data_IF_615197441083
#
_entry.id   IF_615197441083
#
_cell.length_a   1.000
_cell.length_b   1.000
_cell.length_c   1.000
_cell.angle_alpha   90.00
_cell.angle_beta   90.00
_cell.angle_gamma   90.00
#
_symmetry.space_group_name_H-M   'P 1'
#
loop_
_entity.id
_entity.type
_entity.pdbx_description
1 polymer ?
#
# COMPACT_ATOMS: atom_id res chain seq x y z
N UNK A 1 -32.34 -6.98 18.28
CA UNK A 1 -31.81 -7.51 17.05
C UNK A 1 -31.26 -6.88 15.91
N UNK A 2 -32.30 -6.09 15.50
CA UNK A 2 -32.15 -5.42 14.33
C UNK A 2 -31.27 -3.81 14.58
N UNK A 3 -31.32 -3.03 15.65
CA UNK A 3 -30.42 -2.04 16.19
C UNK A 3 -29.10 -2.82 15.74
N UNK A 4 -28.69 -4.01 16.71
CA UNK A 4 -27.15 -4.18 16.54
C UNK A 4 -26.68 -4.39 14.89
N UNK A 5 -27.91 -4.76 13.71
CA UNK A 5 -27.34 -5.27 12.85
C UNK A 5 -27.21 -3.87 11.83
N UNK A 6 -27.99 -3.10 12.50
CA UNK A 6 -27.74 -1.16 11.53
C UNK A 6 -25.97 -1.15 12.15
N UNK A 7 -26.06 -0.84 13.42
CA UNK A 7 -25.23 -0.81 14.18
C UNK A 7 -23.37 -1.00 13.21
N UNK A 8 -23.57 -2.77 13.37
CA UNK A 8 -22.62 -3.31 12.34
C UNK A 8 -22.26 -2.62 10.94
N UNK A 9 -23.92 -2.52 10.43
CA UNK A 9 -23.55 -1.49 8.39
C UNK A 9 -23.05 -0.82 8.52
N UNK A 10 -23.33 0.77 9.45
CA UNK A 10 -22.32 1.67 9.82
C UNK A 10 -20.82 1.28 9.97
N UNK A 11 -20.70 0.67 11.13
CA UNK A 11 -19.01 0.04 10.81
C UNK A 11 -18.63 -0.27 9.63
N UNK A 12 -19.30 -1.09 8.84
CA UNK A 12 -19.11 -1.42 7.52
C UNK A 12 -18.57 -0.44 6.66
N UNK A 13 -20.47 0.42 6.94
CA UNK A 13 -20.08 1.98 5.98
C UNK A 13 -18.61 2.46 6.32
N UNK A 14 -18.77 2.83 7.22
CA UNK A 14 -17.01 3.85 7.92
C UNK A 14 -16.24 3.10 7.52
N UNK A 15 -15.96 1.69 7.55
CA UNK A 15 -14.93 0.98 6.97
C UNK A 15 -14.69 1.25 5.71
N UNK A 16 -15.39 1.42 5.02
CA UNK A 16 -15.27 1.33 3.24
C UNK A 16 -14.90 2.49 3.27
N UNK A 17 -15.69 3.94 4.22
CA UNK A 17 -15.57 5.49 3.63
C UNK A 17 -13.66 5.22 3.97
N UNK A 18 -13.19 4.96 4.78
CA UNK A 18 -11.62 5.01 5.65
C UNK A 18 -10.74 4.19 4.56
N UNK A 19 -11.22 2.79 3.82
CA UNK A 19 -10.24 2.39 2.58
C UNK A 19 -10.38 3.56 1.66
N UNK A 20 -11.84 4.03 1.10
CA UNK A 20 -11.72 5.17 0.22
C UNK A 20 -10.62 6.40 -0.06
N UNK A 21 -10.50 6.59 1.59
CA UNK A 21 -9.69 7.94 1.80
C UNK A 21 -8.78 7.33 1.78
N UNK A 22 -8.25 6.41 2.07
CA UNK A 22 -6.43 5.80 1.53
C UNK A 22 -6.51 5.38 0.23
N UNK A 23 -7.22 4.65 -0.35
CA UNK A 23 -6.75 5.19 -1.78
C UNK A 23 -6.90 6.24 -2.45
N UNK A 24 -7.57 7.87 -2.22
CA UNK A 24 -7.22 8.72 -2.33
C UNK A 24 -5.47 8.76 -2.04
N UNK A 25 -5.46 8.82 -1.15
CA UNK A 25 -3.87 9.10 -0.60
C UNK A 25 -2.70 8.32 -1.44
N UNK A 26 -3.25 7.14 -1.56
CA UNK A 26 -2.19 5.95 -2.75
C UNK A 26 -1.92 6.73 -3.57
N UNK A 27 -2.73 7.16 -4.38
CA UNK A 27 -3.35 7.70 -5.96
C UNK A 27 -2.60 8.72 -5.81
N UNK A 28 -2.60 9.82 -4.57
CA UNK A 28 -1.74 10.97 -4.74
C UNK A 28 -0.42 10.89 -4.05
N UNK A 29 0.39 9.77 -3.42
CA UNK A 29 1.46 9.45 -3.38
C UNK A 29 1.96 9.33 -4.69
N UNK A 30 1.45 8.48 -5.45
CA UNK A 30 2.10 8.26 -7.09
C UNK A 30 2.75 9.35 -7.47
N UNK A 31 1.64 10.52 -7.59
CA UNK A 31 2.07 11.41 -8.09
C UNK A 31 3.19 12.56 -7.14
N UNK A 32 2.94 12.51 -5.88
CA UNK A 32 4.08 12.95 -4.95
C UNK A 32 5.26 12.19 -5.36
N UNK A 33 5.49 10.72 -6.05
CA UNK A 33 7.00 10.05 -5.84
C UNK A 33 7.31 10.64 -7.32
N UNK A 34 6.50 10.85 -8.53
CA UNK A 34 6.89 11.49 -9.89
C UNK A 34 7.83 12.29 -9.64
N UNK A 35 6.98 13.54 -8.43
CA UNK A 35 7.44 14.65 -8.89
C UNK A 35 9.02 15.02 -7.60
N UNK A 36 9.37 14.00 -7.03
CA UNK A 36 10.44 13.56 -6.34
C UNK A 36 10.42 14.93 -4.88
N UNK A 37 8.96 14.95 -4.26
CA UNK A 37 8.58 15.64 -3.29
C UNK A 37 8.80 15.07 -1.87
N UNK A 38 10.22 14.59 -1.33
CA UNK A 38 10.29 14.04 0.31
C UNK A 38 9.60 14.71 0.98
N UNK A 39 9.17 16.28 0.68
CA UNK A 39 8.05 16.59 1.85
C UNK A 39 7.04 16.52 2.32
N UNK A 40 5.88 16.47 1.25
CA UNK A 40 4.95 15.66 0.56
C UNK A 40 4.85 14.45 1.09
N UNK A 41 5.39 13.64 0.49
CA UNK A 41 5.92 12.57 0.96
C UNK A 41 5.50 12.03 2.52
N UNK A 42 6.51 12.57 2.96
CA UNK A 42 6.12 12.16 4.34
C UNK A 42 4.97 13.03 5.18
N UNK A 43 4.02 14.02 4.61
CA UNK A 43 3.14 14.33 4.59
C UNK A 43 1.83 13.17 4.50
N UNK A 44 1.75 13.16 3.06
CA UNK A 44 1.17 11.87 3.12
C UNK A 44 1.02 10.84 3.68
N UNK A 45 2.10 10.10 4.30
CA UNK A 45 2.70 9.31 4.88
C UNK A 45 1.90 8.98 5.98
N UNK A 46 2.00 10.38 7.32
CA UNK A 46 1.07 10.68 8.35
C UNK A 46 -0.27 11.07 8.17
N UNK A 47 -0.70 10.95 7.20
CA UNK A 47 -2.06 10.63 7.08
C UNK A 47 -2.40 9.82 6.50
N UNK A 48 -1.94 8.65 5.73
CA UNK A 48 -1.82 7.11 5.93
C UNK A 48 -2.05 6.36 7.04
N UNK A 49 -1.12 6.92 7.62
CA UNK A 49 -1.16 6.22 9.45
C UNK A 49 -2.36 6.61 9.93
N UNK A 50 -2.71 7.65 10.29
CA UNK A 50 -4.29 7.95 10.98
C UNK A 50 -5.05 7.64 10.14
N UNK A 51 -5.21 7.68 9.10
CA UNK A 51 -6.32 6.63 9.18
C UNK A 51 -6.34 5.01 8.78
N UNK A 52 -4.89 4.51 8.93
CA UNK A 52 -4.62 3.08 9.41
C UNK A 52 -4.93 2.58 11.30
N UNK A 53 -4.79 3.66 11.54
CA UNK A 53 -5.02 3.75 12.88
C UNK A 53 -6.71 3.83 13.35
N UNK A 54 -7.33 3.96 12.55
CA UNK A 54 -8.92 4.40 12.66
C UNK A 54 -9.15 3.36 12.21
N UNK A 55 -8.79 2.56 10.70
CA UNK A 55 -8.76 1.07 10.47
C UNK A 55 -9.28 0.35 11.31
N UNK A 56 -7.92 0.09 12.08
CA UNK A 56 -7.86 -0.35 13.20
C UNK A 56 -8.42 -1.01 14.33
N UNK A 57 -9.14 0.56 15.01
CA UNK A 57 -9.83 0.83 15.84
C UNK A 57 -11.51 0.26 15.39
N UNK A 58 -12.05 0.67 14.03
CA UNK A 58 -13.49 0.28 13.84
C UNK A 58 -13.32 -1.37 13.50
N UNK A 59 -12.21 -1.93 12.63
CA UNK A 59 -12.02 -3.40 12.46
C UNK A 59 -12.17 -4.32 14.13
N UNK A 60 -11.59 -3.89 15.18
CA UNK A 60 -11.67 -4.15 16.55
C UNK A 60 -13.33 -3.99 17.02
N UNK A 61 -14.07 -2.87 16.40
CA UNK A 61 -15.08 -3.18 16.77
C UNK A 61 -16.24 -3.83 15.95
N UNK A 62 -16.01 -4.10 14.87
CA UNK A 62 -16.73 -4.90 13.56
C UNK A 62 -16.64 -6.57 14.53
N UNK A 63 -15.41 -6.88 15.00
CA UNK A 63 -14.74 -8.21 15.44
C UNK A 63 -16.06 -8.27 16.27
N UNK A 64 -15.76 -7.31 17.69
CA UNK A 64 -16.74 -7.49 18.78
C UNK A 64 -18.03 -7.52 17.77
N UNK A 65 -18.74 -7.31 17.30
CA UNK A 65 -19.77 -6.78 16.92
C UNK A 65 -20.60 -8.41 16.66
N UNK A 66 -19.49 -9.03 15.50
CA UNK A 66 -19.66 -10.24 15.13
C UNK A 66 -19.94 -11.66 15.74
N UNK A 67 -19.15 -11.28 16.99
CA UNK A 67 -19.19 -12.03 18.24
C UNK A 67 -20.07 -11.83 19.02
N UNK A 68 -20.74 -11.07 19.21
CA UNK A 68 -22.03 -10.09 20.32
C UNK A 68 -23.20 -10.83 19.15
N UNK A 69 -23.48 -10.68 18.06
CA UNK A 69 -24.47 -11.12 17.01
C UNK A 69 -24.42 -12.95 16.84
N UNK A 70 -23.43 -13.22 16.93
CA UNK A 70 -23.07 -14.77 17.06
C UNK A 70 -23.52 -15.55 18.30
N UNK A 71 -23.66 -14.94 19.46
CA UNK A 71 -24.13 -15.44 20.60
C UNK A 71 -25.25 -15.40 20.58
N UNK A 72 -26.28 -14.00 20.26
CA UNK A 72 -27.31 -13.63 20.48
C UNK A 72 -28.43 -14.63 19.29
N UNK A 73 -27.65 -15.66 18.63
CA UNK A 73 -28.30 -16.15 17.80
C UNK A 73 -27.60 -17.54 18.08
N UNK A 74 -26.86 -17.66 19.07
CA UNK A 74 -26.79 -19.42 19.74
C UNK A 74 -25.80 -20.02 18.80
N UNK A 75 -25.10 -19.23 17.92
CA UNK A 75 -24.19 -20.06 17.39
C UNK A 75 -22.85 -19.73 18.06
N UNK A 76 -22.14 -21.34 17.73
CA UNK A 76 -21.17 -21.78 18.37
C UNK A 76 -19.89 -20.88 17.55
N UNK A 77 -18.69 -20.60 19.03
CA UNK A 77 -17.56 -19.79 18.67
C UNK A 77 -17.03 -20.09 17.14
N UNK A 78 -17.23 -21.27 16.66
CA UNK A 78 -16.11 -21.81 15.21
C UNK A 78 -17.20 -21.05 14.19
N UNK A 79 -18.30 -20.81 14.11
CA UNK A 79 -19.23 -20.06 13.59
C UNK A 79 -19.77 -18.67 13.57
N UNK A 80 -18.84 -17.98 14.66
CA UNK A 80 -19.05 -16.71 15.15
C UNK A 80 -18.13 -16.14 14.20
N UNK A 81 -18.82 -15.99 12.99
CA UNK A 81 -18.14 -15.13 11.31
C UNK A 81 -19.22 -14.72 10.98
N UNK A 82 -18.87 -13.18 10.13
CA UNK A 82 -19.68 -12.77 9.43
C UNK A 82 -21.42 -13.53 8.34
N UNK A 83 -20.29 -15.00 7.62
CA UNK A 83 -20.80 -15.37 7.22
C UNK A 83 -22.18 -16.52 7.76
N UNK A 84 -21.84 -16.64 9.07
CA UNK A 84 -22.41 -17.28 9.60
C UNK A 84 -23.21 -17.11 10.58
N UNK A 85 -23.46 -15.31 10.50
CA UNK A 85 -24.76 -14.78 11.42
C UNK A 85 -25.29 -14.15 10.20
N UNK A 86 -24.46 -14.02 9.10
CA UNK A 86 -25.90 -13.77 7.69
C UNK A 86 -26.65 -14.74 7.55
N UNK A 87 -26.31 -16.27 7.68
CA UNK A 87 -27.36 -17.15 7.22
C UNK A 87 -28.66 -17.15 8.43
N UNK A 88 -28.42 -16.66 9.77
CA UNK A 88 -29.31 -16.60 10.26
C UNK A 88 -30.15 -15.32 10.41
N UNK A 89 -29.72 -14.41 9.54
CA UNK A 89 -30.38 -13.32 9.89
C UNK A 89 -31.73 -12.80 8.63
N UNK A 90 -32.25 -11.61 8.77
CA UNK A 90 -33.24 -11.34 8.05
C UNK A 90 -32.05 -10.88 6.35
N UNK A 91 -33.19 -10.99 5.38
CA UNK A 91 -32.42 -11.58 3.61
C UNK A 91 -31.69 -10.29 3.16
N UNK A 92 -32.96 -8.71 3.94
CA UNK A 92 -33.00 -7.49 3.56
C UNK A 92 -31.62 -6.73 4.12
N UNK A 93 -31.29 -7.26 5.39
CA UNK A 93 -29.70 -6.42 6.24
C UNK A 93 -28.79 -7.68 5.70
N UNK A 94 -28.78 -8.79 5.32
CA UNK A 94 -27.84 -9.29 4.70
C UNK A 94 -27.51 -8.86 3.30
N UNK A 95 -28.47 -8.07 2.79
CA UNK A 95 -28.10 -7.82 0.95
C UNK A 95 -27.58 -6.46 1.03
N UNK A 96 -27.66 -5.70 2.25
CA UNK A 96 -26.92 -4.24 1.94
C UNK A 96 -25.29 -5.08 2.92
N UNK A 97 -25.48 -5.50 3.35
CA UNK A 97 -24.32 -6.03 3.82
C UNK A 97 -23.35 -6.69 3.31
N UNK A 98 -23.85 -7.22 2.11
CA UNK A 98 -23.00 -8.00 0.80
C UNK A 98 -22.67 -6.55 -0.27
N UNK A 99 -23.21 -6.23 -0.35
CA UNK A 99 -23.05 -4.28 -0.88
C UNK A 99 -21.66 -3.80 -0.85
N UNK A 100 -21.59 -3.26 0.54
CA UNK A 100 -20.92 -2.87 1.36
C UNK A 100 -19.02 -3.62 0.99
N UNK A 101 -19.43 -4.81 1.26
CA UNK A 101 -18.38 -5.94 1.29
C UNK A 101 -17.93 -6.34 0.22
N UNK A 102 -18.96 -6.13 -1.02
CA UNK A 102 -18.66 -5.75 -2.35
C UNK A 102 -17.31 -5.22 -2.79
N UNK A 103 -18.26 -4.00 -2.70
CA UNK A 103 -17.40 -2.32 -2.58
C UNK A 103 -15.70 -2.12 -2.00
N UNK A 104 -15.96 -2.62 -0.89
CA UNK A 104 -14.34 -2.79 0.15
C UNK A 104 -13.90 -3.88 -0.44
N UNK A 105 -14.11 -4.87 -0.78
CA UNK A 105 -13.59 -5.70 -1.66
C UNK A 105 -12.90 -5.40 -2.57
N UNK A 106 -13.60 -4.69 -3.64
CA UNK A 106 -12.42 -3.77 -4.71
C UNK A 106 -11.73 -2.41 -4.64
N UNK A 107 -12.22 -2.04 -3.37
CA UNK A 107 -11.36 -0.59 -3.40
C UNK A 107 -10.12 -1.31 -2.57
N UNK A 108 -10.40 -2.82 -1.88
CA UNK A 108 -8.85 -3.21 -1.03
C UNK A 108 -7.59 -3.54 -2.21
N UNK A 109 -8.77 -3.93 -3.39
CA UNK A 109 -7.72 -4.40 -5.01
C UNK A 109 -6.98 -3.51 -5.57
N UNK A 110 -8.07 -2.25 -5.79
CA UNK A 110 -7.09 -0.79 -6.18
C UNK A 110 -6.33 -0.60 -5.25
N UNK A 111 -6.49 -0.47 -4.09
CA UNK A 111 -4.89 -0.07 -3.28
C UNK A 111 -3.83 -0.34 -3.46
N UNK A 112 -4.23 -2.29 -3.50
CA UNK A 112 -2.81 -3.39 -3.96
C UNK A 112 -1.98 -3.01 -5.11
N UNK A 113 -3.06 -2.68 -6.27
CA UNK A 113 -2.60 -2.09 -7.40
C UNK A 113 -1.64 -0.89 -7.01
N UNK A 114 -2.19 0.01 -6.50
CA UNK A 114 -1.74 1.51 -6.70
C UNK A 114 -0.04 1.09 -5.93
N UNK A 115 -0.64 0.89 -4.36
CA UNK A 115 0.58 0.12 -3.96
C UNK A 115 1.82 -0.17 -4.90
N UNK A 116 1.70 -1.57 -5.24
CA UNK A 116 2.55 -2.11 -6.02
C UNK A 116 3.46 -0.68 -7.18
N UNK A 117 2.75 0.22 -7.90
CA UNK A 117 3.21 0.90 -8.97
C UNK A 117 3.90 1.99 -7.86
N UNK A 118 3.43 2.46 -6.75
CA UNK A 118 4.59 3.13 -5.82
C UNK A 118 5.34 2.15 -5.74
N UNK A 119 5.41 1.22 -5.04
CA UNK A 119 6.77 0.47 -4.52
C UNK A 119 7.81 0.34 -5.50
N UNK A 120 7.61 -0.09 -7.07
CA UNK A 120 8.36 0.45 -8.08
C UNK A 120 8.92 1.46 -8.37
N UNK A 121 8.25 2.91 -8.31
CA UNK A 121 8.66 4.09 -8.44
C UNK A 121 9.65 4.16 -6.95
N UNK A 122 9.40 3.75 -5.86
CA UNK A 122 10.87 4.44 -4.79
C UNK A 122 11.69 2.96 -4.95
N UNK A 123 11.43 2.00 -5.49
CA UNK A 123 12.61 1.30 -5.77
C UNK A 123 13.68 2.14 -7.00
N UNK A 124 12.91 2.17 -8.17
CA UNK A 124 13.78 3.17 -9.18
C UNK A 124 14.39 4.50 -8.84
N UNK A 125 13.30 5.14 -8.28
CA UNK A 125 14.47 6.38 -7.72
C UNK A 125 15.80 6.05 -6.46
N UNK A 126 15.90 4.54 -5.99
CA UNK A 126 16.83 4.55 -5.13
C UNK A 126 17.73 4.10 -5.98
N UNK A 127 17.44 3.16 -7.08
CA UNK A 127 18.76 2.47 -7.73
C UNK A 127 19.42 4.24 -8.76
N UNK A 128 18.36 5.38 -8.78
CA UNK A 128 18.78 6.58 -9.52
C UNK A 128 20.13 7.00 -8.14
N UNK A 129 19.49 6.66 -7.38
CA UNK A 129 20.39 7.40 -6.10
C UNK A 129 22.19 6.40 -6.25
N UNK A 130 21.75 5.60 -6.13
CA UNK A 130 22.75 4.49 -6.21
C UNK A 130 23.31 4.50 -7.14
N UNK A 131 23.16 4.50 -8.15
CA UNK A 131 24.44 4.73 -9.57
C UNK A 131 24.93 5.96 -9.47
N UNK A 132 24.00 7.41 -8.90
CA UNK A 132 24.86 8.45 -8.78
C UNK A 132 26.06 8.58 -7.80
N UNK A 133 25.70 7.91 -6.90
CA UNK A 133 26.93 7.68 -5.78
C UNK A 133 27.96 7.09 -6.21
N UNK A 134 27.47 5.74 -6.72
CA UNK A 134 28.58 4.79 -7.86
C UNK A 134 30.00 5.93 -8.45
N UNK A 135 28.81 6.35 -9.39
CA UNK A 135 29.89 7.62 -10.08
C UNK A 135 30.62 8.55 -9.17
N UNK A 136 30.00 9.22 -8.41
CA UNK A 136 30.59 10.03 -7.65
C UNK A 136 31.63 9.35 -6.99
N UNK A 137 32.11 8.35 -6.17
CA UNK A 137 33.08 7.36 -5.73
C UNK A 137 33.58 7.11 -6.59
N UNK A 138 33.76 6.49 -8.09
CA UNK A 138 34.88 6.46 -9.20
C UNK A 138 35.04 7.72 -9.62
N UNK A 139 34.86 8.90 -9.87
CA UNK A 139 35.41 10.14 -10.25
C UNK A 139 35.87 10.99 -9.07
N UNK A 140 35.97 10.66 -7.71
CA UNK A 140 36.99 10.58 -6.55
C UNK A 140 38.62 10.22 -6.39
N UNK A 141 38.43 8.70 -7.17
CA UNK A 141 40.27 8.10 -7.51
C UNK A 141 40.29 8.84 -8.63
N UNK A 142 40.74 9.66 -9.11
CA UNK A 142 41.72 10.76 -10.27
C UNK A 142 42.68 10.12 -10.58
N UNK A 143 42.83 10.03 -11.82
CA UNK A 143 44.43 9.45 -12.61
C UNK A 143 45.59 9.23 -11.28
N UNK A 144 45.53 8.26 -10.56
CA UNK A 144 47.01 8.40 -9.63
C UNK A 144 48.43 8.36 -11.11
N UNK A 145 48.72 9.15 -11.29
CA UNK A 145 49.72 9.97 -12.01
C UNK A 145 50.77 9.65 -11.48
N UNK A 146 51.52 8.16 -11.47
CA UNK A 146 52.68 8.01 -11.13
C UNK A 146 53.75 8.29 -12.13
N UNK A 147 54.42 9.62 -11.20
CA UNK A 147 55.78 9.82 -12.63
C UNK A 147 56.66 9.68 -13.20
N UNK A 148 56.80 7.95 -12.72
CA UNK A 148 58.03 6.81 -12.92
C UNK A 148 57.95 5.50 -13.16
N UNK A 149 56.84 5.38 -14.23
CA UNK A 149 57.08 3.99 -15.53
C UNK A 149 56.77 4.87 -16.86
N UNK A 150 58.15 4.94 -17.52
CA UNK A 150 57.84 5.02 -18.68
C UNK A 150 57.47 3.69 -18.96
N UNK A 151 56.60 3.03 -19.22
CA UNK A 151 56.44 2.07 -20.61
C UNK A 151 55.17 2.52 -20.94
N UNK A 152 54.53 2.44 -22.42
CA UNK A 152 53.41 2.14 -23.39
C UNK A 152 52.04 2.62 -22.90
N UNK A 153 51.69 3.62 -23.53
CA UNK A 153 49.75 3.85 -23.58
C UNK A 153 49.39 3.03 -24.55
N UNK A 154 48.14 2.36 -23.95
CA UNK A 154 47.77 1.37 -24.31
C UNK A 154 45.96 1.90 -24.83
N UNK A 155 46.09 2.52 -25.73
CA UNK A 155 44.49 2.95 -25.87
C UNK A 155 43.64 2.32 -25.92
N UNK A 156 42.36 2.33 -25.29
CA UNK A 156 41.22 1.72 -24.70
C UNK A 156 40.12 1.52 -25.94
N UNK A 157 40.41 0.52 -26.29
CA UNK A 157 39.94 -0.02 -27.79
C UNK A 157 38.02 0.31 -27.74
N UNK A 158 37.97 1.06 -28.58
CA UNK A 158 36.50 2.01 -28.98
C UNK A 158 36.00 0.77 -29.75
N UNK A 159 35.41 -0.33 -28.68
CA UNK A 159 34.46 -1.52 -28.97
C UNK A 159 33.68 -2.03 -28.16
N UNK A 160 32.81 -1.46 -27.34
CA UNK A 160 31.89 -1.90 -26.73
C UNK A 160 30.40 -0.87 -26.66
N UNK A 161 29.92 0.10 -28.36
CA UNK A 161 29.20 0.77 -28.65
C UNK A 161 28.49 0.14 -30.04
N UNK A 162 28.85 -1.31 -30.10
CA UNK A 162 28.47 -1.94 -31.07
C UNK A 162 27.45 -3.00 -30.65
N UNK A 163 26.06 -2.86 -30.48
CA UNK A 163 25.06 -4.17 -30.33
C UNK A 163 23.76 -3.51 -29.96
N UNK A 164 23.24 -2.69 -31.66
CA UNK A 164 21.83 -2.70 -31.55
C UNK A 164 21.90 -3.49 -33.03
N UNK A 165 21.15 -4.46 -33.06
CA UNK A 165 19.93 -4.68 -34.12
C UNK A 165 19.51 -6.25 -33.21
#
# INVERSE_FOLDING_TARGET
MKEKWEKLIAVFEKLLMLYQEILGLSVQKRDILVQNNVKDLEKNMKQEENLLFQVTKFDRIRKSMIKDLAVMYGLPDKEATLSGISQVADQDLVSNLNDIKNELQSVILKIAEVNDVNKKLVEQGLLIVNYSLNLLAQSSVGPTYHPNEKNSFVSPNKAMFDSKV
#
